data_IF_280140253268
#
_entry.id   IF_280140253268
#
_cell.length_a   1.000
_cell.length_b   1.000
_cell.length_c   1.000
_cell.angle_alpha   90.00
_cell.angle_beta   90.00
_cell.angle_gamma   90.00
#
_symmetry.space_group_name_H-M   'P 1'
#
loop_
_entity.id
_entity.type
_entity.pdbx_description
1 polymer ?
#
# COMPACT_ATOMS: atom_id res chain seq x y z
N UNK A 1 30.44 13.92 -5.02
CA UNK A 1 29.99 12.86 -5.87
C UNK A 1 28.99 11.71 -4.99
N UNK A 2 29.47 11.25 -4.28
CA UNK A 2 29.01 9.73 -3.68
C UNK A 2 27.45 10.02 -3.31
N UNK A 3 27.02 11.64 -2.74
CA UNK A 3 26.13 11.86 -2.29
C UNK A 3 24.51 11.88 -3.48
N UNK A 4 25.42 12.99 -4.42
CA UNK A 4 24.89 12.57 -5.91
C UNK A 4 23.90 11.84 -6.54
N UNK A 5 25.15 10.89 -6.51
CA UNK A 5 24.32 9.47 -7.03
C UNK A 5 23.31 8.82 -6.27
N UNK A 6 23.27 8.95 -4.49
CA UNK A 6 22.79 8.62 -3.73
C UNK A 6 21.01 9.02 -3.77
N UNK A 7 21.72 10.26 -3.99
CA UNK A 7 20.18 11.50 -4.07
C UNK A 7 19.39 11.52 -5.63
N UNK A 8 19.96 10.71 -6.62
CA UNK A 8 19.76 10.30 -8.09
C UNK A 8 18.95 9.14 -8.06
N UNK A 9 19.86 7.77 -7.14
CA UNK A 9 19.03 6.61 -7.07
C UNK A 9 17.58 6.86 -6.38
N UNK A 10 18.26 7.43 -5.27
CA UNK A 10 16.75 7.60 -4.58
C UNK A 10 14.94 7.90 -5.52
N UNK A 11 15.40 8.87 -6.16
CA UNK A 11 14.24 10.09 -6.89
C UNK A 11 14.08 9.32 -8.04
N UNK A 12 15.15 8.02 -8.70
CA UNK A 12 14.52 7.11 -9.85
C UNK A 12 13.42 5.74 -9.04
N UNK A 13 13.87 5.75 -7.55
CA UNK A 13 13.04 4.47 -7.42
C UNK A 13 11.99 5.30 -6.86
N UNK A 14 11.44 6.39 -6.44
CA UNK A 14 10.26 6.98 -6.46
C UNK A 14 9.70 7.33 -7.70
N UNK A 15 10.18 7.74 -8.93
CA UNK A 15 9.88 7.52 -9.90
C UNK A 15 8.77 6.56 -10.41
N UNK A 16 10.15 4.91 -10.58
CA UNK A 16 9.67 3.67 -10.94
C UNK A 16 8.28 3.56 -9.80
N UNK A 17 8.44 3.06 -8.76
CA UNK A 17 7.27 3.22 -7.53
C UNK A 17 6.00 4.11 -7.94
N UNK A 18 6.19 5.20 -8.45
CA UNK A 18 4.55 5.92 -9.03
C UNK A 18 4.26 5.42 -10.25
N UNK A 19 5.15 5.21 -11.51
CA UNK A 19 4.90 4.94 -12.55
C UNK A 19 4.29 3.26 -12.05
N UNK A 20 5.17 2.51 -11.63
CA UNK A 20 4.59 0.96 -11.82
C UNK A 20 3.15 0.79 -11.24
N UNK A 21 2.78 1.81 -9.75
CA UNK A 21 1.10 1.72 -9.47
C UNK A 21 0.42 2.30 -10.49
N UNK A 22 0.72 3.32 -11.18
CA UNK A 22 -0.25 3.61 -12.36
C UNK A 22 -0.47 3.04 -13.15
N UNK A 23 0.34 2.00 -13.79
CA UNK A 23 0.59 0.97 -14.61
C UNK A 23 0.18 -0.07 -13.95
N UNK A 24 0.16 -0.60 -13.07
CA UNK A 24 -0.97 -1.91 -12.67
C UNK A 24 -2.37 -1.36 -12.12
N UNK A 25 -2.71 0.06 -11.55
CA UNK A 25 -3.76 0.74 -11.34
C UNK A 25 -5.14 0.34 -12.88
N UNK A 26 -3.96 0.84 -14.19
CA UNK A 26 -4.04 0.42 -15.26
C UNK A 26 -4.67 -1.12 -16.21
N UNK A 27 -3.80 -2.19 -15.52
CA UNK A 27 -4.11 -3.01 -16.19
C UNK A 27 -5.25 -4.15 -15.69
N UNK A 28 -6.30 -4.37 -16.66
CA UNK A 28 -7.33 -4.59 -16.48
C UNK A 28 -7.51 -6.07 -15.25
N UNK A 29 -8.29 -6.28 -14.23
CA UNK A 29 -8.30 -7.33 -12.94
C UNK A 29 -8.94 -8.24 -14.36
N UNK A 30 -8.21 -9.26 -14.27
CA UNK A 30 -8.47 -10.68 -15.28
C UNK A 30 -10.06 -11.03 -14.52
N UNK A 31 -10.41 -11.86 -16.22
CA UNK A 31 -11.66 -12.53 -15.69
C UNK A 31 -11.99 -13.11 -14.53
N UNK A 32 -12.85 -12.86 -13.87
CA UNK A 32 -13.84 -13.73 -12.51
C UNK A 32 -12.63 -13.26 -11.27
N UNK A 33 -11.23 -12.02 -11.45
CA UNK A 33 -11.17 -11.43 -10.03
C UNK A 33 -11.67 -10.17 -9.46
N UNK A 34 -12.76 -9.11 -10.59
CA UNK A 34 -13.22 -8.21 -10.23
C UNK A 34 -13.83 -8.29 -8.82
N UNK A 35 -15.19 -8.97 -8.17
CA UNK A 35 -15.16 -8.69 -7.10
C UNK A 35 -14.31 -9.44 -6.35
N UNK A 36 -13.05 -10.02 -6.11
CA UNK A 36 -12.77 -10.61 -5.28
C UNK A 36 -12.45 -9.99 -4.10
N UNK A 37 -13.37 -9.63 -2.87
CA UNK A 37 -12.86 -9.15 -1.95
C UNK A 37 -11.88 -10.47 -1.98
N UNK A 38 -11.54 -9.73 -0.39
CA UNK A 38 -10.23 -11.09 0.20
C UNK A 38 -10.95 -11.88 0.84
N UNK A 39 -11.06 -12.92 0.33
CA UNK A 39 -11.78 -13.99 0.74
C UNK A 39 -11.13 -15.14 1.84
N UNK A 40 -11.16 -13.97 3.21
CA UNK A 40 -10.10 -14.39 4.36
C UNK A 40 -10.10 -16.08 4.83
N UNK A 41 -11.50 -16.88 4.20
CA UNK A 41 -11.69 -17.79 4.53
C UNK A 41 -10.57 -18.70 3.45
N UNK A 42 -10.12 -18.42 2.70
CA UNK A 42 -8.87 -19.24 2.03
C UNK A 42 -7.59 -19.21 2.24
N UNK A 43 -7.14 -18.12 3.38
CA UNK A 43 -6.50 -17.83 4.18
C UNK A 43 -6.88 -19.03 5.42
N UNK A 44 -7.93 -19.45 5.80
CA UNK A 44 -8.11 -19.98 6.84
C UNK A 44 -8.38 -18.69 8.30
N UNK A 45 -8.24 -17.75 7.98
CA UNK A 45 -8.26 -16.24 9.04
C UNK A 45 -9.95 -15.50 8.93
N UNK A 46 -10.59 -16.17 9.82
CA UNK A 46 -12.14 -15.23 9.75
C UNK A 46 -11.67 -14.54 10.30
N UNK A 47 -10.75 -13.45 10.61
CA UNK A 47 -10.99 -11.37 10.39
C UNK A 47 -9.74 -11.43 9.49
N UNK A 48 -9.68 -10.56 8.84
CA UNK A 48 -8.87 -10.02 8.10
C UNK A 48 -8.26 -8.50 9.17
N UNK A 49 -7.46 -9.13 10.55
CA UNK A 49 -7.27 -8.28 11.03
C UNK A 49 -5.95 -7.47 11.07
N UNK A 50 -5.41 -7.98 10.00
CA UNK A 50 -4.07 -7.24 9.34
C UNK A 50 -4.37 -5.77 8.87
N UNK A 51 -5.75 -5.38 8.41
CA UNK A 51 -6.16 -4.17 7.72
C UNK A 51 -6.56 -3.31 8.54
N UNK A 52 -7.36 -4.16 9.56
CA UNK A 52 -8.09 -3.10 10.36
C UNK A 52 -7.08 -3.02 11.94
N UNK A 53 -6.22 -3.20 12.15
CA UNK A 53 -5.28 -3.03 13.56
C UNK A 53 -4.50 -1.98 12.79
N UNK A 54 -3.91 -1.67 11.74
CA UNK A 54 -3.24 -1.24 10.87
C UNK A 54 -3.83 -0.13 10.96
N UNK A 55 -5.31 -0.07 10.54
CA UNK A 55 -6.11 1.24 10.60
C UNK A 55 -6.12 1.87 11.11
N UNK A 56 -6.81 1.23 12.27
CA UNK A 56 -7.12 1.68 13.71
C UNK A 56 -5.92 2.23 14.59
N UNK A 57 -4.77 1.84 13.91
CA UNK A 57 -3.59 2.01 14.91
C UNK A 57 -2.95 3.51 14.51
N UNK A 58 -3.05 3.90 12.83
CA UNK A 58 -2.70 4.74 12.27
C UNK A 58 -4.53 5.91 12.32
N UNK A 59 -5.32 5.66 12.62
CA UNK A 59 -6.08 6.49 13.25
C UNK A 59 -5.94 7.03 14.43
N UNK A 60 -5.62 6.20 15.50
CA UNK A 60 -4.94 6.34 16.72
C UNK A 60 -3.90 7.26 16.82
N UNK A 61 -3.21 7.44 15.97
CA UNK A 61 -1.96 7.95 16.35
C UNK A 61 -1.85 9.17 15.26
N UNK A 62 -2.78 9.49 14.56
CA UNK A 62 -3.65 10.60 13.74
C UNK A 62 -4.34 11.88 14.69
N UNK A 63 -5.15 11.02 15.77
CA UNK A 63 -5.82 11.26 16.72
C UNK A 63 -4.69 12.36 17.94
N UNK A 64 -4.26 11.67 17.97
CA UNK A 64 -3.08 12.41 18.84
C UNK A 64 -2.26 13.28 18.66
N UNK A 65 -1.37 13.58 17.23
CA UNK A 65 -1.13 14.64 16.75
C UNK A 65 -2.48 16.05 16.88
N UNK A 66 -3.51 15.96 15.96
CA UNK A 66 -4.15 16.54 15.95
C UNK A 66 -5.11 17.16 17.74
N UNK A 67 -4.54 17.10 18.83
CA UNK A 67 -4.62 17.31 19.95
C UNK A 67 -3.40 17.65 20.65
N UNK A 68 -2.72 18.22 20.08
CA UNK A 68 -1.09 19.20 20.74
C UNK A 68 -1.50 20.61 20.01
#
# INVERSE_FOLDING_TARGET
MKYVYAVLIVVALFALVIWSYRANKRTPVPKGCENLHPDCKACGLMDCELRSNVLNKIEEELKKDGNS
#
